data_IF_912920440849
#
_entry.id   IF_912920440849
#
_cell.length_a   1.000
_cell.length_b   1.000
_cell.length_c   1.000
_cell.angle_alpha   90.00
_cell.angle_beta   90.00
_cell.angle_gamma   90.00
#
_symmetry.space_group_name_H-M   'P 1'
#
loop_
_entity.id
_entity.type
_entity.pdbx_description
1 polymer ?
#
# COMPACT_ATOMS: atom_id res chain seq x y z
N UNK A 1 -12.82 -22.96 -2.40
CA UNK A 1 -14.15 -22.19 -2.70
C UNK A 1 -14.22 -20.97 -1.58
N UNK A 2 -14.58 -19.91 -2.01
CA UNK A 2 -13.96 -18.70 -0.93
C UNK A 2 -14.93 -18.61 0.42
N UNK A 3 -16.37 -19.17 0.55
CA UNK A 3 -16.75 -19.25 1.94
C UNK A 3 -15.91 -20.63 2.68
N UNK A 4 -15.66 -21.66 2.25
CA UNK A 4 -15.08 -22.88 2.63
C UNK A 4 -13.63 -22.18 3.20
N UNK A 5 -13.09 -21.13 2.57
CA UNK A 5 -11.74 -20.64 3.14
C UNK A 5 -11.96 -19.88 4.40
N UNK A 6 -13.21 -19.02 4.71
CA UNK A 6 -13.33 -18.07 5.46
C UNK A 6 -14.16 -18.97 6.71
N UNK A 7 -14.49 -20.10 6.31
CA UNK A 7 -14.90 -21.08 7.36
C UNK A 7 -13.73 -21.86 8.00
N UNK A 8 -13.17 -22.28 7.48
CA UNK A 8 -11.58 -22.80 7.77
C UNK A 8 -11.29 -21.82 8.84
N UNK A 9 -10.97 -20.99 8.38
CA UNK A 9 -10.05 -19.46 9.14
C UNK A 9 -10.58 -19.89 10.82
N UNK A 10 -11.94 -19.38 10.73
CA UNK A 10 -12.88 -19.46 12.10
C UNK A 10 -12.70 -20.62 12.72
N UNK A 11 -12.58 -21.66 12.08
CA UNK A 11 -12.32 -23.35 12.81
C UNK A 11 -11.07 -23.20 13.46
N UNK A 12 -9.75 -22.74 12.70
CA UNK A 12 -8.77 -22.69 13.47
C UNK A 12 -8.22 -22.11 14.34
N UNK A 13 -9.17 -20.75 14.51
CA UNK A 13 -9.32 -19.76 15.53
C UNK A 13 -9.81 -20.20 16.61
N UNK A 14 -10.84 -21.16 16.48
CA UNK A 14 -11.91 -21.48 18.05
C UNK A 14 -10.70 -22.55 18.38
N UNK A 15 -9.64 -23.60 16.83
CA UNK A 15 -9.03 -24.89 17.68
C UNK A 15 -7.72 -24.04 18.65
N UNK A 16 -6.97 -22.85 17.89
CA UNK A 16 -6.68 -22.51 18.70
C UNK A 16 -7.07 -21.31 20.30
N UNK A 17 -7.97 -20.91 20.17
CA UNK A 17 -8.43 -20.30 21.30
C UNK A 17 -8.64 -21.40 21.90
N UNK A 18 -9.11 -22.83 21.84
CA UNK A 18 -9.44 -24.29 23.10
C UNK A 18 -7.85 -24.53 23.18
N UNK A 19 -6.43 -23.86 23.06
CA UNK A 19 -5.45 -23.75 23.53
C UNK A 19 -4.54 -25.01 22.64
N UNK A 20 -4.91 -25.32 21.74
CA UNK A 20 -3.88 -25.82 20.34
C UNK A 20 -3.31 -25.13 19.63
N UNK A 21 -2.25 -25.31 18.81
CA UNK A 21 -1.23 -24.44 17.96
C UNK A 21 -1.45 -25.14 16.61
N UNK A 22 -2.00 -24.04 15.60
CA UNK A 22 -2.46 -24.28 14.72
C UNK A 22 -1.47 -23.31 13.77
N UNK A 23 -0.97 -24.03 12.92
CA UNK A 23 0.47 -23.46 11.74
C UNK A 23 -0.48 -23.82 10.41
N UNK A 24 0.00 -23.10 9.65
CA UNK A 24 -0.57 -23.61 7.83
C UNK A 24 -0.01 -22.59 6.97
N UNK A 25 0.38 -23.20 6.25
CA UNK A 25 1.11 -22.08 4.90
C UNK A 25 -0.06 -21.75 3.37
N UNK A 26 -0.15 -20.72 3.50
CA UNK A 26 -1.04 -20.43 2.05
C UNK A 26 -0.21 -19.37 1.34
N UNK A 27 -1.05 -19.50 0.34
CA UNK A 27 -1.00 -18.34 -0.87
C UNK A 27 -2.56 -17.63 -1.11
N UNK A 28 -3.17 -17.90 -0.06
CA UNK A 28 -4.87 -17.34 -0.49
C UNK A 28 -5.38 -16.08 0.33
N UNK A 29 -5.48 -14.90 -0.48
CA UNK A 29 -6.31 -13.55 0.80
C UNK A 29 -6.90 -13.73 1.24
N UNK A 30 -7.76 -14.71 1.38
CA UNK A 30 -8.81 -15.03 2.25
C UNK A 30 -8.60 -15.57 3.67
N UNK A 31 -7.80 -16.29 3.68
CA UNK A 31 -6.87 -16.92 4.99
C UNK A 31 -6.42 -15.74 5.66
N UNK A 32 -5.58 -14.85 5.15
CA UNK A 32 -4.48 -13.88 6.04
C UNK A 32 -5.99 -12.95 6.32
N UNK A 33 -5.42 -12.08 7.37
CA UNK A 33 -6.34 -11.14 8.50
C UNK A 33 -5.79 -10.39 8.76
N UNK A 34 -5.82 -8.88 7.94
CA UNK A 34 -4.83 -7.68 8.28
C UNK A 34 -5.23 -6.88 10.11
N UNK A 35 -5.99 -7.62 10.38
CA UNK A 35 -6.38 -7.13 12.04
C UNK A 35 -5.81 -8.69 13.03
N UNK A 36 -5.26 -9.09 12.09
CA UNK A 36 -4.30 -10.49 12.93
C UNK A 36 -2.62 -10.44 12.87
N UNK A 37 -2.35 -8.95 12.31
CA UNK A 37 -0.76 -9.03 11.52
C UNK A 37 0.36 -9.88 12.47
N UNK A 38 0.15 -9.45 13.51
CA UNK A 38 0.90 -10.39 14.25
C UNK A 38 1.22 -11.55 14.41
N UNK A 39 -0.12 -12.40 13.45
CA UNK A 39 0.01 -13.84 13.62
C UNK A 39 0.47 -14.20 11.99
N UNK A 40 1.04 -13.37 11.13
CA UNK A 40 1.36 -13.55 9.94
C UNK A 40 2.66 -13.47 10.21
N UNK A 41 3.19 -14.64 9.84
CA UNK A 41 5.01 -14.90 9.17
C UNK A 41 5.12 -14.75 7.86
N UNK A 42 5.42 -13.91 7.23
CA UNK A 42 5.85 -13.94 5.90
C UNK A 42 7.28 -14.42 5.55
N UNK A 43 7.15 -14.85 4.89
CA UNK A 43 8.60 -16.32 4.11
C UNK A 43 9.46 -15.62 3.11
N UNK A 44 10.38 -15.59 3.02
CA UNK A 44 10.81 -14.89 1.41
C UNK A 44 12.36 -16.22 1.32
N UNK A 45 12.62 -16.23 0.03
CA UNK A 45 13.15 -17.18 -0.29
C UNK A 45 14.30 -16.21 -1.33
N UNK A 46 15.63 -15.87 -1.02
CA UNK A 46 16.40 -15.45 -2.07
C UNK A 46 17.73 -16.60 -2.59
N UNK A 47 17.94 -16.11 -3.56
CA UNK A 47 19.11 -16.65 -3.96
C UNK A 47 20.97 -16.15 -3.35
N UNK A 48 21.85 -16.45 -2.18
CA UNK A 48 22.69 -15.27 -2.08
C UNK A 48 23.90 -16.34 -2.38
N UNK A 49 25.41 -15.37 -2.49
CA UNK A 49 26.55 -16.18 -2.25
C UNK A 49 26.96 -16.71 -1.04
N UNK A 50 27.11 -17.69 -0.49
CA UNK A 50 27.15 -18.37 0.75
C UNK A 50 28.82 -18.79 0.63
N UNK A 51 29.98 -18.53 0.96
CA UNK A 51 30.76 -19.09 0.93
C UNK A 51 31.11 -19.52 -0.60
N UNK A 52 30.56 -18.67 -1.57
CA UNK A 52 31.19 -18.61 -3.17
C UNK A 52 29.87 -19.80 -3.65
N UNK A 53 29.17 -20.30 -3.01
CA UNK A 53 28.15 -20.86 -3.86
C UNK A 53 26.83 -20.23 -3.71
N UNK A 54 26.34 -20.38 -4.50
CA UNK A 54 24.66 -20.37 -4.76
C UNK A 54 23.45 -21.28 -3.95
N UNK A 55 23.20 -20.11 -3.17
CA UNK A 55 22.73 -21.47 -1.94
C UNK A 55 20.72 -20.35 -1.51
N UNK A 56 19.96 -21.15 -1.58
CA UNK A 56 18.89 -20.48 -1.13
C UNK A 56 19.08 -20.68 0.34
N UNK A 57 18.90 -18.81 0.61
CA UNK A 57 18.23 -18.63 1.77
C UNK A 57 17.06 -18.22 2.06
N UNK A 58 16.40 -19.14 3.31
CA UNK A 58 14.65 -18.17 3.55
C UNK A 58 15.14 -17.43 4.85
N UNK A 59 14.20 -16.00 4.75
CA UNK A 59 13.99 -15.55 5.70
C UNK A 59 12.59 -15.52 6.26
N UNK A 60 12.69 -15.21 7.45
CA UNK A 60 11.08 -15.01 8.35
C UNK A 60 11.19 -13.61 8.88
N UNK A 61 9.69 -13.49 8.35
CA UNK A 61 9.19 -11.71 8.99
C UNK A 61 7.79 -11.94 9.75
N UNK A 62 8.10 -11.01 10.65
CA UNK A 62 6.73 -11.00 11.92
C UNK A 62 6.98 -9.57 12.63
N UNK A 63 5.39 -9.14 12.63
CA UNK A 63 5.16 -7.87 13.12
C UNK A 63 4.85 -8.00 14.33
N UNK A 64 5.73 -8.16 15.85
CA UNK A 64 5.10 -8.38 17.06
C UNK A 64 4.17 -7.05 17.42
N UNK A 65 2.48 -7.92 18.12
CA UNK A 65 1.49 -6.82 18.25
C UNK A 65 2.01 -6.01 19.71
N UNK A 66 2.87 -6.37 20.41
CA UNK A 66 3.64 -5.36 21.05
C UNK A 66 4.35 -3.96 20.82
N UNK A 67 4.71 -4.37 19.20
CA UNK A 67 5.82 -3.06 18.63
C UNK A 67 5.04 -2.18 17.79
N UNK A 68 3.60 -2.87 17.12
CA UNK A 68 2.93 -1.69 16.99
C UNK A 68 2.25 -1.25 18.23
N UNK A 69 1.85 -1.69 19.00
CA UNK A 69 1.29 -0.37 21.01
C UNK A 69 2.21 0.21 20.81
N UNK A 70 3.69 -0.23 21.37
CA UNK A 70 4.56 0.79 21.22
C UNK A 70 4.65 2.22 20.58
N UNK A 71 4.71 1.52 18.76
CA UNK A 71 4.70 2.62 18.21
C UNK A 71 3.77 3.72 18.23
N UNK A 72 2.69 3.24 18.71
CA UNK A 72 1.22 3.76 18.77
C UNK A 72 1.04 4.84 19.82
N UNK A 73 1.54 4.37 21.41
CA UNK A 73 1.93 4.77 22.40
C UNK A 73 3.04 5.96 21.95
N UNK A 74 4.26 6.13 21.54
CA UNK A 74 4.71 6.76 21.35
C UNK A 74 4.56 8.15 20.45
N UNK A 75 3.55 7.86 19.74
CA UNK A 75 3.06 8.76 18.20
C UNK A 75 1.58 9.26 19.07
N UNK A 76 1.46 9.33 20.16
CA UNK A 76 -0.19 9.66 20.84
C UNK A 76 0.35 8.88 22.57
N UNK A 77 1.04 9.72 23.27
CA UNK A 77 1.44 10.10 24.14
C UNK A 77 0.43 9.16 25.55
N UNK A 78 -0.67 9.98 24.93
CA UNK A 78 -2.16 10.32 25.99
C UNK A 78 -2.26 8.72 25.97
N UNK A 79 -2.44 7.68 25.04
CA UNK A 79 -2.80 6.48 25.06
C UNK A 79 -1.61 5.64 25.91
N UNK A 80 -0.87 6.08 26.05
CA UNK A 80 0.29 5.08 27.24
C UNK A 80 -0.22 4.36 27.82
N UNK A 81 0.03 2.93 28.13
CA UNK A 81 -0.64 2.20 28.93
C UNK A 81 -2.06 1.61 29.10
N UNK A 82 -2.81 2.16 27.76
CA UNK A 82 -4.13 1.88 27.73
C UNK A 82 -4.29 1.25 26.90
N UNK A 83 -3.54 1.45 24.90
CA UNK A 83 -3.59 0.34 24.45
C UNK A 83 -3.66 -1.31 24.44
N UNK A 84 -4.90 -2.34 24.22
CA UNK A 84 -4.60 -3.34 24.48
C UNK A 84 -4.87 -4.17 23.41
N UNK A 85 -4.33 -5.54 22.95
CA UNK A 85 -4.25 -5.92 22.14
C UNK A 85 -5.46 -6.24 21.00
N UNK A 86 -6.55 -6.31 21.74
CA UNK A 86 -8.03 -6.28 21.33
C UNK A 86 -8.76 -5.17 20.41
N UNK A 87 -7.87 -4.01 21.21
CA UNK A 87 -8.38 -2.79 20.83
C UNK A 87 -7.70 -2.25 19.58
N UNK A 88 -6.67 -2.88 19.48
CA UNK A 88 -5.05 -3.07 18.41
C UNK A 88 -6.35 -4.06 17.20
N UNK A 89 -6.83 -4.90 17.53
CA UNK A 89 -7.59 -5.77 16.10
C UNK A 89 -8.83 -4.83 15.77
N UNK A 90 -9.70 -4.17 16.49
CA UNK A 90 -10.35 -3.57 16.20
C UNK A 90 -10.18 -2.49 15.23
N UNK A 91 -8.98 -1.56 15.82
CA UNK A 91 -8.36 -0.51 14.95
C UNK A 91 -8.35 -0.96 13.55
N UNK A 92 -7.76 -2.21 13.14
CA UNK A 92 -7.14 -2.47 11.69
C UNK A 92 -8.70 -3.71 11.82
N UNK A 93 -9.76 -4.15 11.90
CA UNK A 93 -10.86 -4.86 11.62
C UNK A 93 -11.58 -4.17 10.26
N UNK A 94 -11.60 -3.14 10.09
CA UNK A 94 -12.62 -2.55 9.16
C UNK A 94 -10.91 -2.34 8.09
N UNK A 95 -10.00 -2.20 8.14
CA UNK A 95 -9.24 -2.41 6.82
C UNK A 95 -8.46 -4.30 6.32
N UNK A 96 -9.83 -5.02 6.75
CA UNK A 96 -9.98 -6.16 6.15
C UNK A 96 -10.18 -6.53 4.89
N UNK A 97 -9.69 -6.43 3.87
CA UNK A 97 -10.43 -6.61 2.33
C UNK A 97 -8.88 -7.75 2.04
N UNK A 98 -9.55 -8.90 1.16
CA UNK A 98 -9.13 -9.75 0.26
C UNK A 98 -8.08 -8.82 -0.82
N UNK A 99 -8.66 -8.02 -1.54
CA UNK A 99 -7.86 -7.10 -2.57
C UNK A 99 -6.44 -6.66 -1.73
N UNK A 100 -6.85 -5.81 -0.65
CA UNK A 100 -5.62 -5.38 0.10
C UNK A 100 -4.87 -6.34 0.62
N UNK A 101 -5.60 -7.51 1.41
CA UNK A 101 -4.58 -8.93 1.60
C UNK A 101 -3.80 -9.48 0.55
N UNK A 102 -4.06 -9.23 -0.33
CA UNK A 102 -3.06 -9.51 -1.29
C UNK A 102 -1.70 -8.97 -1.24
N UNK A 103 -1.83 -7.80 -0.87
CA UNK A 103 -0.32 -7.24 -0.51
C UNK A 103 0.74 -8.42 0.28
N UNK A 104 0.47 -8.79 0.97
CA UNK A 104 1.03 -9.98 1.73
C UNK A 104 1.82 -11.05 0.79
N UNK A 105 1.28 -11.12 -0.15
CA UNK A 105 1.76 -12.01 -1.11
C UNK A 105 2.61 -11.46 -2.46
N UNK A 106 2.52 -10.42 -2.24
CA UNK A 106 3.12 -9.07 -3.19
C UNK A 106 5.12 -8.86 -3.20
N UNK A 107 5.45 -8.94 -4.50
CA UNK A 107 7.03 -8.75 -4.12
C UNK A 107 7.61 -7.12 -4.02
N UNK A 108 6.52 -6.14 -3.92
CA UNK A 108 6.76 -4.55 -4.30
C UNK A 108 4.97 -4.36 -3.96
N UNK A 109 4.40 -3.44 -3.15
CA UNK A 109 3.03 -2.50 -3.33
C UNK A 109 3.05 -0.91 -3.36
N UNK A 110 2.61 -0.67 -4.10
CA UNK A 110 1.60 0.63 -4.05
C UNK A 110 0.49 0.77 -3.32
N UNK A 111 0.93 1.44 -2.64
CA UNK A 111 -0.27 2.10 -1.55
C UNK A 111 -1.09 3.07 -2.39
N UNK A 112 -2.30 3.00 -2.80
CA UNK A 112 -3.22 4.52 -3.07
C UNK A 112 -4.24 4.50 -2.43
N UNK A 113 -4.46 6.04 -2.50
CA UNK A 113 -5.95 6.15 -1.78
C UNK A 113 -7.22 5.95 -2.10
N UNK A 114 -7.15 5.75 -3.62
CA UNK A 114 -8.90 5.35 -3.74
C UNK A 114 -8.49 4.55 -4.99
N UNK A 115 -10.14 4.43 -5.38
CA UNK A 115 -10.05 3.62 -6.78
C UNK A 115 -9.66 3.44 -8.04
N UNK A 116 -9.50 5.36 -7.92
CA UNK A 116 -8.92 5.77 -9.18
C UNK A 116 -7.71 5.17 -9.25
N UNK A 117 -6.60 5.56 -8.76
CA UNK A 117 -5.25 5.18 -8.81
C UNK A 117 -5.49 3.94 -9.03
N UNK A 118 -5.90 2.83 -8.64
CA UNK A 118 -6.22 1.41 -8.50
C UNK A 118 -6.49 0.45 -9.88
N UNK A 119 -7.30 1.57 -10.31
CA UNK A 119 -8.01 0.96 -11.77
C UNK A 119 -6.95 1.77 -13.27
N UNK A 120 -6.21 2.85 -13.06
CA UNK A 120 -5.34 3.98 -14.35
C UNK A 120 -4.56 3.39 -13.95
N UNK A 121 -3.75 3.21 -12.93
CA UNK A 121 -2.00 2.92 -12.98
C UNK A 121 -1.29 1.77 -13.45
N UNK A 122 -2.02 0.46 -13.52
CA UNK A 122 -1.79 -0.54 -14.06
C UNK A 122 -1.80 -0.26 -15.54
N UNK A 123 -2.57 0.34 -16.37
CA UNK A 123 -2.64 0.87 -17.55
C UNK A 123 -1.49 1.27 -18.38
N UNK A 124 -0.85 2.67 -17.33
CA UNK A 124 -0.49 3.54 -18.02
C UNK A 124 1.11 2.50 -18.04
N UNK A 125 1.14 1.69 -16.49
CA UNK A 125 2.32 0.82 -16.29
C UNK A 125 2.60 -0.29 -17.85
N UNK A 126 1.73 -0.49 -18.33
CA UNK A 126 1.94 -1.55 -19.38
C UNK A 126 2.08 -1.08 -20.72
N UNK A 127 2.03 0.99 -20.65
CA UNK A 127 2.74 1.48 -21.84
C UNK A 127 4.30 1.91 -21.43
N UNK A 128 4.48 1.70 -20.51
CA UNK A 128 5.93 1.83 -20.26
C UNK A 128 7.03 0.93 -20.65
N UNK A 129 8.05 1.02 -20.93
CA UNK A 129 9.49 -0.36 -20.93
C UNK A 129 9.35 -0.36 -19.62
N UNK A 130 9.19 -2.11 -19.43
CA UNK A 130 9.87 -2.80 -18.08
C UNK A 130 8.94 -1.72 -16.92
N UNK A 131 7.94 -1.02 -17.03
CA UNK A 131 7.18 -1.13 -15.67
C UNK A 131 5.55 -1.85 -15.48
N UNK A 132 5.06 -3.13 -16.26
CA UNK A 132 4.47 -3.42 -16.32
C UNK A 132 4.19 -4.42 -14.70
N UNK A 133 3.04 -4.40 -13.77
CA UNK A 133 3.58 -4.53 -12.30
C UNK A 133 3.20 -5.99 -12.39
N UNK A 134 2.24 -7.08 -12.81
CA UNK A 134 1.71 -8.00 -12.42
C UNK A 134 3.16 -8.99 -12.76
N UNK A 135 4.17 -8.85 -13.58
CA UNK A 135 5.50 -9.81 -14.29
C UNK A 135 6.58 -9.75 -12.86
N UNK A 136 6.10 -8.51 -12.40
CA UNK A 136 7.26 -8.19 -11.49
C UNK A 136 6.68 -8.46 -9.75
N UNK A 137 5.73 -9.03 -9.80
CA UNK A 137 4.91 -8.85 -8.10
C UNK A 137 4.72 -7.59 -7.68
N UNK A 138 4.02 -6.77 -8.51
CA UNK A 138 3.81 -5.71 -7.90
C UNK A 138 2.21 -5.35 -7.84
N UNK A 139 1.79 -5.12 -6.77
CA UNK A 139 -0.04 -5.26 -5.89
C UNK A 139 0.04 -3.81 -6.42
N UNK A 140 -1.27 -3.36 -6.77
CA UNK A 140 -1.48 -1.65 -6.34
C UNK A 140 -2.68 -2.05 -5.30
N UNK A 141 -2.58 -1.39 -4.06
CA UNK A 141 -3.65 -1.69 -2.91
C UNK A 141 -4.13 -0.18 -2.58
N UNK A 142 -5.64 -0.27 -2.79
CA UNK A 142 -6.70 0.84 -2.41
C UNK A 142 -6.79 0.68 -1.30
N UNK A 143 -6.61 1.86 -0.55
CA UNK A 143 -6.54 1.94 0.81
C UNK A 143 -7.79 2.18 2.02
N UNK A 144 -9.00 2.96 1.10
CA UNK A 144 -9.85 3.12 1.79
C UNK A 144 -9.56 5.12 2.38
N UNK A 145 -8.10 5.26 1.41
CA UNK A 145 -8.47 7.23 2.18
C UNK A 145 -7.40 6.86 3.13
N UNK A 146 -6.35 8.22 3.30
CA UNK A 146 -4.87 8.19 4.19
C UNK A 146 -5.17 7.82 5.26
N UNK A 147 -6.39 8.01 6.12
CA UNK A 147 -6.15 7.13 7.51
C UNK A 147 -5.85 5.57 7.39
N UNK A 148 -6.28 5.04 6.28
CA UNK A 148 -5.79 3.53 6.77
C UNK A 148 -4.48 3.31 5.86
N UNK A 149 -3.80 4.47 5.17
CA UNK A 149 -2.50 4.09 4.73
C UNK A 149 -1.32 3.96 5.76
N UNK A 150 -1.75 4.81 6.50
CA UNK A 150 -0.34 4.66 7.49
C UNK A 150 -0.02 3.13 8.13
N UNK A 151 -1.29 2.81 8.26
CA UNK A 151 -1.62 1.95 8.99
C UNK A 151 -1.03 0.72 8.30
N UNK A 152 -1.44 0.29 6.96
CA UNK A 152 -1.36 -0.81 5.60
C UNK A 152 0.36 -1.03 5.60
N UNK A 153 1.11 0.46 5.25
CA UNK A 153 2.02 0.94 5.09
C UNK A 153 3.22 0.19 6.20
N UNK A 154 2.74 0.56 7.52
CA UNK A 154 3.61 0.29 8.71
C UNK A 154 3.77 -1.70 8.62
N UNK A 155 2.49 -2.52 8.66
CA UNK A 155 2.43 -3.78 8.71
C UNK A 155 3.21 -4.23 7.15
N UNK A 156 2.47 -3.78 6.17
CA UNK A 156 3.67 -4.20 4.78
C UNK A 156 4.92 -4.01 5.08
N UNK A 157 5.63 -3.01 5.50
CA UNK A 157 6.82 -2.57 5.98
C UNK A 157 7.89 -3.00 6.82
N UNK A 158 7.05 -3.71 7.85
CA UNK A 158 7.60 -4.35 8.91
C UNK A 158 7.63 -5.60 8.58
N UNK A 159 6.98 -6.16 7.51
CA UNK A 159 7.00 -7.72 7.32
C UNK A 159 7.67 -7.59 5.56
N UNK A 160 8.39 -6.46 5.73
CA UNK A 160 9.81 -6.31 4.74
C UNK A 160 9.35 -6.64 3.41
N UNK A 161 7.99 -5.95 2.80
CA UNK A 161 7.59 -5.80 1.76
C UNK A 161 7.55 -4.27 1.69
N UNK A 162 8.42 -3.99 0.47
CA UNK A 162 8.67 -2.61 0.00
C UNK A 162 7.56 -2.20 -0.81
N UNK A 163 7.21 -0.55 0.14
CA UNK A 163 6.09 0.06 -0.46
C UNK A 163 6.34 1.42 -0.73
N UNK A 164 5.63 1.51 -2.08
CA UNK A 164 5.28 2.94 -2.58
C UNK A 164 4.19 3.58 -1.96
N UNK A 165 3.65 4.82 -1.65
CA UNK A 165 2.83 5.61 -1.11
C UNK A 165 2.20 6.98 -2.00
N UNK A 166 1.12 6.52 -2.67
CA UNK A 166 0.91 7.54 -3.52
C UNK A 166 -0.68 7.97 -3.23
N UNK A 167 -0.37 9.57 -2.90
CA UNK A 167 -1.84 10.12 -2.65
C UNK A 167 -2.03 11.89 -3.00
N UNK A 168 -3.60 12.16 -2.54
CA UNK A 168 -3.32 13.11 -2.87
C UNK A 168 -2.93 14.43 -1.52
N UNK A 169 -2.56 15.41 -1.37
CA UNK A 169 -2.09 16.22 -0.39
C UNK A 169 -3.24 17.33 -0.11
N UNK A 170 -3.99 17.52 -0.86
CA UNK A 170 -5.16 17.71 -0.86
C UNK A 170 -4.59 19.56 -0.46
N UNK A 171 -3.71 20.48 -1.13
CA UNK A 171 -3.61 21.66 -0.84
C UNK A 171 -4.61 22.82 -1.16
N UNK A 172 -4.78 23.45 -0.33
CA UNK A 172 -5.79 24.27 0.39
C UNK A 172 -6.98 24.07 0.67
N UNK A 173 -6.96 22.59 1.39
CA UNK A 173 -8.32 22.09 2.25
C UNK A 173 -7.91 23.04 3.48
N UNK A 174 -9.88 22.95 3.51
CA UNK A 174 -10.24 23.80 4.88
C UNK A 174 -9.81 22.70 6.43
N UNK A 175 -9.87 21.50 6.09
CA UNK A 175 -9.73 20.67 7.19
C UNK A 175 -8.20 20.72 7.20
N UNK A 176 -8.11 21.14 8.67
CA UNK A 176 -6.59 20.64 9.14
C UNK A 176 -6.02 19.48 9.56
N UNK A 177 -7.58 18.49 9.67
CA UNK A 177 -6.82 16.94 9.96
C UNK A 177 -6.42 16.46 8.40
N UNK A 178 -7.10 16.77 7.69
CA UNK A 178 -6.36 16.45 6.42
C UNK A 178 -5.54 16.59 5.97
N UNK A 179 -4.95 17.72 6.38
CA UNK A 179 -3.31 18.14 5.83
C UNK A 179 -2.26 17.31 6.84
N UNK A 180 -2.90 17.49 7.95
CA UNK A 180 -1.59 16.71 8.77
C UNK A 180 -1.71 15.46 8.72
N UNK A 181 -2.67 14.47 8.60
CA UNK A 181 -2.47 13.42 7.45
C UNK A 181 -1.44 12.97 6.71
N UNK A 182 -1.33 13.91 5.57
CA UNK A 182 -0.81 14.45 4.58
C UNK A 182 0.48 14.36 5.11
N UNK A 183 1.03 15.03 5.89
CA UNK A 183 2.37 15.56 6.50
C UNK A 183 2.74 14.08 7.25
N UNK A 184 1.36 13.84 8.51
CA UNK A 184 2.14 11.98 8.52
C UNK A 184 2.90 11.27 7.49
N UNK A 185 2.38 11.11 6.24
CA UNK A 185 2.49 10.16 5.71
C UNK A 185 3.64 10.45 4.90
N UNK A 186 3.88 11.89 4.89
CA UNK A 186 5.48 12.03 4.50
C UNK A 186 6.62 12.12 5.66
N UNK A 187 6.13 12.28 6.79
CA UNK A 187 6.84 12.00 7.74
C UNK A 187 7.32 10.29 8.05
N UNK A 188 6.22 9.66 7.72
CA UNK A 188 6.17 8.01 7.82
C UNK A 188 7.48 7.58 7.04
N UNK A 189 7.30 8.26 5.46
CA UNK A 189 8.20 8.05 4.78
C UNK A 189 9.91 7.77 4.95
N UNK A 190 9.80 9.52 5.99
CA UNK A 190 11.40 9.62 6.13
C UNK A 190 11.05 10.90 5.93
N UNK A 191 10.83 11.59 4.94
CA UNK A 191 10.69 12.88 4.04
C UNK A 191 10.72 14.22 5.63
N UNK A 192 11.63 14.97 5.15
CA UNK A 192 11.64 16.21 5.38
C UNK A 192 11.01 17.47 5.54
N UNK A 193 10.80 17.30 4.03
CA UNK A 193 9.30 18.51 3.71
C UNK A 193 7.96 18.14 3.81
N UNK A 194 7.06 18.69 4.75
CA UNK A 194 6.30 18.01 4.90
C UNK A 194 4.44 19.23 4.28
N UNK A 195 5.14 20.11 3.63
CA UNK A 195 4.51 21.03 2.48
C UNK A 195 4.99 21.20 1.63
N UNK A 196 4.90 20.71 0.53
CA UNK A 196 4.97 20.43 -0.67
C UNK A 196 3.94 22.02 -1.67
N UNK A 197 5.04 22.26 -2.73
CA UNK A 197 4.57 23.09 -3.42
C UNK A 197 3.95 22.66 -4.76
N UNK A 198 4.25 21.75 -5.04
CA UNK A 198 4.01 21.23 -6.48
C UNK A 198 3.71 19.76 -6.23
N UNK A 199 3.60 18.96 -7.17
CA UNK A 199 4.00 17.37 -7.02
C UNK A 199 4.93 17.32 -6.76
N UNK A 200 5.12 16.55 -5.61
CA UNK A 200 6.36 15.99 -4.93
C UNK A 200 6.46 14.05 -4.81
N UNK A 201 7.60 13.76 -5.29
CA UNK A 201 7.99 12.81 -5.91
C UNK A 201 9.23 12.39 -5.15
N UNK A 202 9.67 10.79 -4.57
CA UNK A 202 10.30 10.63 -3.96
C UNK A 202 10.42 9.27 -3.66
N UNK A 203 11.36 8.23 -3.10
CA UNK A 203 11.86 7.18 -3.66
C UNK A 203 10.99 6.15 -3.17
N UNK A 204 9.86 6.52 -1.73
CA UNK A 204 9.19 5.46 -1.11
C UNK A 204 8.00 6.72 -1.13
N UNK A 205 7.59 7.84 -1.69
CA UNK A 205 6.38 8.28 -2.06
C UNK A 205 6.35 9.52 -2.71
N UNK A 206 5.17 9.35 -3.17
CA UNK A 206 4.37 10.16 -4.29
C UNK A 206 3.16 11.09 -3.67
N UNK A 207 2.96 12.30 -3.95
CA UNK A 207 1.84 13.27 -3.40
C UNK A 207 1.45 14.20 -4.54
N UNK A 208 -0.01 14.03 -5.13
CA UNK A 208 -0.25 15.36 -5.68
C UNK A 208 -1.11 16.77 -4.98
N UNK A 209 -0.52 18.02 -5.61
CA UNK A 209 -0.40 18.57 -5.17
C UNK A 209 -1.92 19.37 -4.62
N UNK A 210 -3.09 19.04 -5.30
CA UNK A 210 -4.33 18.94 -5.07
C UNK A 210 -4.74 17.73 -5.45
N UNK A 211 -5.06 17.24 -6.50
CA UNK A 211 -6.10 16.01 -6.31
C UNK A 211 -5.33 15.15 -7.62
N UNK A 212 -5.23 13.94 -8.04
CA UNK A 212 -4.98 13.50 -9.17
C UNK A 212 -5.49 14.37 -10.61
N UNK A 213 -6.91 14.11 -10.23
CA UNK A 213 -7.56 14.58 -11.73
C UNK A 213 -7.42 16.12 -12.03
N UNK A 214 -7.17 17.03 -11.12
CA UNK A 214 -6.97 18.25 -11.55
C UNK A 214 -5.79 18.58 -11.78
N UNK A 215 -4.21 17.91 -11.31
CA UNK A 215 -2.90 18.17 -11.30
C UNK A 215 -2.50 17.35 -12.39
N UNK A 216 -3.18 16.19 -13.27
CA UNK A 216 -3.02 15.77 -14.45
C UNK A 216 -4.21 16.15 -15.51
N UNK A 217 -4.67 17.66 -15.21
CA UNK A 217 -5.27 18.20 -16.31
C UNK A 217 -4.56 18.95 -16.96
N UNK A 218 -3.36 19.56 -16.49
CA UNK A 218 -2.45 19.68 -17.19
C UNK A 218 -1.75 19.36 -17.91
N UNK A 219 -1.47 18.25 -17.80
CA UNK A 219 -0.97 17.04 -18.80
C UNK A 219 -1.55 16.37 -19.96
N UNK A 220 -2.49 16.11 -19.67
CA UNK A 220 -3.93 15.80 -20.52
C UNK A 220 -4.42 17.03 -21.03
N UNK A 221 -4.04 17.18 -22.38
CA UNK A 221 -4.80 18.60 -23.09
C UNK A 221 -6.05 18.20 -23.17
N UNK A 222 -6.83 16.90 -23.67
CA UNK A 222 -8.19 16.90 -23.86
C UNK A 222 -8.79 15.96 -23.11
N UNK A 223 -8.10 16.34 -21.27
CA UNK A 223 -8.73 15.31 -20.43
C UNK A 223 -10.63 15.76 -19.90
N UNK A 224 -10.84 16.42 -20.56
CA UNK A 224 -12.12 17.03 -20.24
C UNK A 224 -13.31 16.60 -21.19
N UNK A 225 -12.74 16.62 -22.58
CA UNK A 225 -13.35 15.80 -23.57
C UNK A 225 -13.14 14.35 -23.48
N UNK A 226 -12.24 13.65 -23.12
CA UNK A 226 -12.47 12.45 -22.89
C UNK A 226 -13.00 12.11 -21.73
N UNK A 227 -13.01 12.88 -20.65
CA UNK A 227 -14.11 13.01 -19.36
C UNK A 227 -15.48 12.97 -19.76
N UNK A 228 -15.98 13.75 -20.85
CA UNK A 228 -17.47 13.82 -21.38
C UNK A 228 -17.92 12.76 -21.99
N UNK A 229 -16.65 11.87 -23.32
CA UNK A 229 -17.19 10.60 -23.75
C UNK A 229 -17.59 9.62 -22.65
N UNK A 230 -16.20 9.60 -21.98
CA UNK A 230 -16.03 8.40 -20.91
C UNK A 230 -17.90 8.44 -19.73
N UNK A 231 -18.45 9.59 -19.71
CA UNK A 231 -19.87 9.74 -19.13
C UNK A 231 -20.83 8.78 -20.58
N UNK A 232 -20.92 9.22 -21.48
CA UNK A 232 -21.37 9.39 -22.66
C UNK A 232 -21.92 8.10 -22.93
N UNK A 233 -20.23 7.09 -22.93
CA UNK A 233 -20.30 5.58 -23.20
C UNK A 233 -20.62 4.97 -22.18
N UNK A 234 -20.54 5.02 -20.78
CA UNK A 234 -20.80 4.29 -19.83
C UNK A 234 -22.03 4.84 -19.00
N UNK A 235 -22.61 5.63 -19.58
CA UNK A 235 -23.87 5.97 -19.14
C UNK A 235 -23.88 6.69 -17.77
N UNK A 236 -22.75 7.44 -17.33
CA UNK A 236 -22.63 7.94 -15.87
C UNK A 236 -23.03 9.70 -15.55
N UNK A 237 -23.50 9.89 -14.75
CA UNK A 237 -24.22 11.13 -14.31
C UNK A 237 -22.87 11.86 -13.88
N UNK A 238 -22.71 13.43 -13.64
CA UNK A 238 -21.67 14.12 -13.73
C UNK A 238 -20.94 13.93 -12.32
N UNK A 239 -21.57 13.67 -11.41
CA UNK A 239 -20.91 13.80 -9.94
C UNK A 239 -20.25 12.09 -9.60
N UNK A 240 -20.55 11.40 -10.73
CA UNK A 240 -20.19 9.87 -10.40
C UNK A 240 -19.18 9.53 -11.13
N UNK A 241 -18.65 8.12 -10.71
CA UNK A 241 -17.96 7.25 -11.67
C UNK A 241 -16.54 7.81 -11.77
N UNK A 242 -15.93 8.88 -11.03
CA UNK A 242 -14.62 9.32 -11.26
C UNK A 242 -13.81 7.89 -11.59
N UNK A 243 -13.37 6.77 -10.62
CA UNK A 243 -12.75 5.97 -11.07
C UNK A 243 -12.47 5.09 -12.72
N UNK A 244 -13.96 4.86 -13.07
CA UNK A 244 -14.20 4.69 -14.30
C UNK A 244 -13.64 6.09 -15.43
N UNK A 245 -13.42 6.60 -15.27
CA UNK A 245 -13.91 8.08 -15.90
C UNK A 245 -11.96 8.00 -15.96
N UNK A 246 -11.36 7.75 -14.83
CA UNK A 246 -9.69 7.96 -15.20
C UNK A 246 -9.06 6.56 -15.84
N UNK A 247 -9.94 4.78 -15.48
CA UNK A 247 -9.84 4.27 -16.43
C UNK A 247 -9.79 4.39 -17.76
N UNK A 248 -11.17 5.30 -18.17
CA UNK A 248 -11.49 5.20 -19.52
C UNK A 248 -10.41 5.56 -20.53
N UNK A 249 -10.06 7.50 -19.62
CA UNK A 249 -8.81 8.04 -20.06
C UNK A 249 -7.46 7.48 -20.12
N UNK A 250 -6.77 6.38 -19.31
CA UNK A 250 -6.12 5.88 -19.37
C UNK A 250 -6.04 4.89 -20.45
N UNK A 251 -6.95 4.40 -20.79
CA UNK A 251 -6.93 3.48 -22.26
C UNK A 251 -6.93 3.97 -23.41
N UNK A 252 -7.69 5.40 -23.34
CA UNK A 252 -7.70 6.13 -24.87
C UNK A 252 -6.22 6.58 -25.01
N UNK A 253 -5.54 6.97 -23.68
CA UNK A 253 -4.14 7.82 -23.91
C UNK A 253 -3.43 6.46 -24.55
N UNK A 254 -3.34 5.65 -23.96
CA UNK A 254 -2.26 4.35 -24.40
C UNK A 254 -2.41 4.11 -25.13
N UNK A 255 -3.77 3.94 -26.22
CA UNK A 255 -4.07 3.68 -27.89
C UNK A 255 -4.05 4.55 -28.97
N UNK A 256 -3.22 5.67 -28.43
CA UNK A 256 -2.66 6.81 -28.78
C UNK A 256 -1.60 6.13 -29.96
N UNK A 257 -0.87 6.14 -30.87
CA UNK A 257 0.33 6.31 -31.38
C UNK A 257 1.21 7.82 -31.89
N UNK A 258 2.17 7.97 -30.46
CA UNK A 258 2.60 7.04 -29.69
C UNK A 258 1.94 6.97 -28.82
N UNK A 259 1.90 5.43 -27.87
CA UNK A 259 1.15 6.26 -26.55
C UNK A 259 1.56 6.86 -25.26
N UNK A 260 0.71 7.72 -24.90
CA UNK A 260 0.90 8.72 -24.26
C UNK A 260 0.62 8.44 -22.53
N UNK A 261 1.72 8.53 -21.81
CA UNK A 261 1.58 8.43 -20.17
C UNK A 261 1.87 10.09 -19.92
N UNK A 262 0.78 10.82 -19.24
CA UNK A 262 1.46 12.08 -18.43
C UNK A 262 3.05 11.75 -17.81
N UNK A 263 3.79 13.05 -17.87
CA UNK A 263 5.07 12.71 -17.37
C UNK A 263 4.87 12.70 -15.92
N UNK A 264 4.57 12.95 -15.35
CA UNK A 264 4.21 12.81 -13.76
C UNK A 264 4.06 11.41 -13.15
N UNK A 265 2.94 10.62 -14.31
CA UNK A 265 2.75 9.30 -13.90
C UNK A 265 3.94 8.65 -14.25
N UNK A 266 4.70 8.99 -15.53
CA UNK A 266 5.37 8.38 -15.89
C UNK A 266 6.55 7.95 -14.41
N UNK A 267 7.15 9.16 -14.03
CA UNK A 267 8.01 9.25 -13.00
C UNK A 267 7.36 7.77 -11.85
N UNK A 268 6.50 8.88 -11.52
CA UNK A 268 5.99 8.28 -10.15
C UNK A 268 5.75 6.79 -9.88
N UNK A 269 5.28 5.78 -11.18
CA UNK A 269 5.46 4.55 -12.15
C UNK A 269 7.02 3.80 -11.92
N UNK A 270 7.92 4.68 -12.71
CA UNK A 270 8.97 4.40 -12.61
C UNK A 270 9.96 4.47 -10.97
N UNK A 271 9.66 5.19 -10.44
CA UNK A 271 9.89 5.46 -8.84
C UNK A 271 9.60 3.79 -7.91
N UNK A 272 8.09 3.95 -8.17
CA UNK A 272 6.97 2.89 -7.09
C UNK A 272 7.84 1.12 -8.17
N UNK A 273 7.92 1.08 -9.61
CA UNK A 273 8.77 -0.26 -10.06
C UNK A 273 10.28 -0.18 -9.02
N UNK A 274 10.72 0.76 -8.65
CA UNK A 274 12.29 0.69 -8.24
C UNK A 274 12.13 1.13 -7.14
N UNK A 275 10.86 1.02 -6.37
CA UNK A 275 10.71 1.06 -4.60
C UNK A 275 12.01 0.09 -3.91
N UNK A 276 12.70 0.20 -2.74
CA UNK A 276 13.33 -0.46 -2.15
C UNK A 276 12.42 -0.21 -0.57
N UNK A 277 12.40 -1.44 -0.04
CA UNK A 277 12.31 -1.36 1.48
C UNK A 277 12.91 -0.06 2.92
N UNK A 278 12.19 0.40 3.11
CA UNK A 278 12.28 1.47 3.76
C UNK A 278 12.35 1.23 5.60
N UNK A 279 13.59 1.71 6.06
CA UNK A 279 13.96 0.98 7.41
C UNK A 279 13.27 2.03 8.33
N UNK A 280 12.83 3.74 8.15
CA UNK A 280 12.20 4.44 9.02
C UNK A 280 10.96 4.56 9.55
N UNK A 281 10.02 3.56 8.89
CA UNK A 281 8.56 3.39 8.51
C UNK A 281 8.13 3.40 9.95
N UNK A 282 8.66 2.02 11.22
CA UNK A 282 8.63 2.59 12.49
C UNK A 282 9.93 3.35 13.60
N UNK A 283 9.51 4.57 14.51
CA UNK A 283 10.58 4.37 15.19
C UNK A 283 10.63 3.75 16.05
N UNK A 284 11.10 2.75 16.38
CA UNK A 284 11.81 1.73 17.37
C UNK A 284 12.41 2.31 18.14
N UNK A 285 12.50 2.34 19.38
CA UNK A 285 13.69 2.45 20.25
C UNK A 285 14.92 1.67 19.26
N UNK A 286 16.04 2.08 18.74
CA UNK A 286 17.21 1.36 18.75
C UNK A 286 17.33 0.63 19.93
N UNK A 287 17.58 -0.45 19.79
CA UNK A 287 18.34 -1.86 20.66
C UNK A 287 17.02 -2.41 21.23
N UNK A 288 16.35 -3.62 20.52
CA UNK A 288 16.04 -4.70 21.15
C UNK A 288 16.77 -5.48 20.02
N UNK A 289 18.49 -5.99 20.16
CA UNK A 289 19.17 -6.95 19.38
C UNK A 289 18.08 -8.15 18.63
N UNK A 290 17.52 -8.48 17.51
CA UNK A 290 17.59 -9.49 17.02
C UNK A 290 18.77 -10.29 17.14
N UNK A 291 18.51 -11.37 17.82
CA UNK A 291 19.59 -12.18 17.95
C UNK A 291 19.55 -12.73 16.74
N UNK A 292 20.58 -12.59 16.07
CA UNK A 292 21.05 -13.63 15.03
C UNK A 292 21.09 -15.08 15.43
N UNK A 293 20.20 -16.08 15.27
CA UNK A 293 19.71 -17.69 15.47
C UNK A 293 20.60 -17.83 14.30
N UNK A 294 21.89 -17.92 14.49
CA UNK A 294 22.97 -18.65 13.60
C UNK A 294 23.30 -19.44 14.53
N UNK A 295 22.96 -21.02 14.45
CA UNK A 295 23.44 -22.22 14.50
C UNK A 295 22.73 -23.05 13.62
#
# INVERSE_FOLDING_TARGET
HPQAQRTIRRVFRKIAEGGDQVVFSTHSSLLVDVAYFDEIIRMESKCEIVNGKRTAVSKAWQLPMARMIDDLETRFPNLKGKVMPESMRDRYSHAYNPRRNEGFFASKIILVEGLTEEYSLPIYADALPNCTFDPQGISVVECGGKGSMDRLFRIFNELHIPCYILFDYDSGNSDANIINKSKELLALAGESQDTPQTLFVADCIACFLKKWESDLKGEIPDADTLAGEARKELGLSVDSGKPLIARYIARKLIERTPPQVPPSLKTIIEKAVAVKWNKTCLKAKADASVADVSE
#
